data_IF_815166055475
#
_entry.id   IF_815166055475
#
_cell.length_a   1.000
_cell.length_b   1.000
_cell.length_c   1.000
_cell.angle_alpha   90.00
_cell.angle_beta   90.00
_cell.angle_gamma   90.00
#
_symmetry.space_group_name_H-M   'P 1'
#
loop_
_entity.id
_entity.type
_entity.pdbx_description
1 polymer ?
#
# COMPACT_ATOMS: atom_id res chain seq x y z
N UNK A 1 20.92 -1.94 -18.43
CA UNK A 1 20.19 -2.36 -17.40
C UNK A 1 20.84 -2.46 -16.16
N UNK A 2 20.93 -1.40 -15.59
CA UNK A 2 21.42 -0.81 -14.26
C UNK A 2 20.63 -0.76 -13.42
N UNK A 3 20.32 -1.70 -12.62
CA UNK A 3 19.17 -1.69 -11.21
C UNK A 3 19.89 -0.65 -9.91
N UNK A 4 18.99 0.27 -9.84
CA UNK A 4 19.79 1.00 -8.10
C UNK A 4 18.10 1.05 -7.11
N UNK A 5 18.75 1.02 -5.93
CA UNK A 5 17.38 0.79 -4.61
C UNK A 5 17.82 1.85 -3.98
N UNK A 6 16.19 2.21 -3.92
CA UNK A 6 16.23 3.55 -3.18
C UNK A 6 15.14 3.73 -2.41
N UNK A 7 14.46 4.26 -1.02
CA UNK A 7 13.60 4.92 -0.42
C UNK A 7 12.48 5.49 -1.10
N UNK A 8 11.46 5.15 -1.09
CA UNK A 8 10.18 5.26 -2.16
C UNK A 8 9.94 6.72 -1.77
N UNK A 9 9.84 7.74 -2.52
CA UNK A 9 9.77 9.33 -2.62
C UNK A 9 7.86 9.73 -3.45
N UNK A 10 7.59 10.22 -3.18
CA UNK A 10 6.21 11.05 -3.83
C UNK A 10 6.09 11.03 -5.03
N UNK A 11 7.07 11.38 -5.74
CA UNK A 11 7.24 11.08 -7.30
C UNK A 11 7.12 10.09 -8.13
N UNK A 12 7.91 8.71 -7.17
CA UNK A 12 7.48 7.26 -7.41
C UNK A 12 6.10 6.16 -7.13
N UNK A 13 5.25 7.02 -6.67
CA UNK A 13 4.20 6.33 -6.28
C UNK A 13 3.22 6.13 -7.10
N UNK A 14 2.99 6.63 -8.34
CA UNK A 14 2.35 6.10 -9.16
C UNK A 14 2.89 5.15 -10.12
N UNK A 15 3.79 5.31 -10.72
CA UNK A 15 4.28 3.82 -11.35
C UNK A 15 4.83 2.62 -10.09
N UNK A 16 4.84 2.68 -8.62
CA UNK A 16 4.89 1.76 -8.24
C UNK A 16 3.49 0.99 -7.81
N UNK A 17 2.41 2.00 -7.82
CA UNK A 17 1.18 1.64 -8.14
C UNK A 17 0.92 0.78 -9.15
N UNK A 18 1.55 1.14 -10.65
CA UNK A 18 1.60 0.40 -11.80
C UNK A 18 2.59 -0.78 -11.67
N UNK A 19 3.57 -1.18 -11.00
CA UNK A 19 4.29 -1.93 -10.63
C UNK A 19 3.60 -3.42 -9.76
N UNK A 20 2.54 -2.90 -8.83
CA UNK A 20 1.92 -3.56 -8.14
C UNK A 20 0.89 -4.43 -8.63
N UNK A 21 -0.03 -3.54 -9.74
CA UNK A 21 -0.79 -3.75 -10.72
C UNK A 21 -0.29 -5.43 -11.72
N UNK A 22 0.78 -5.11 -12.14
CA UNK A 22 1.33 -5.86 -13.12
C UNK A 22 2.27 -7.27 -12.42
N UNK A 23 2.65 -7.01 -11.09
CA UNK A 23 3.04 -7.94 -10.62
C UNK A 23 1.71 -8.72 -9.75
N UNK A 24 0.76 -8.38 -9.61
CA UNK A 24 -0.48 -9.29 -9.33
C UNK A 24 -1.28 -9.31 -10.45
N UNK A 25 -1.24 -9.19 -11.76
CA UNK A 25 -1.86 -9.16 -12.67
C UNK A 25 -1.96 -11.37 -12.47
N UNK A 26 -3.22 -11.52 -12.20
CA UNK A 26 -3.61 -12.97 -12.56
C UNK A 26 -3.20 -13.54 -11.43
N UNK A 27 -2.87 -12.97 -10.33
CA UNK A 27 -2.80 -13.24 -8.87
C UNK A 27 -4.33 -14.26 -8.92
N UNK A 28 -4.44 -15.57 -8.23
CA UNK A 28 -5.44 -16.18 -7.67
C UNK A 28 -6.09 -15.46 -6.61
N UNK A 29 -5.13 -15.10 -5.72
CA UNK A 29 -5.85 -14.21 -4.14
C UNK A 29 -6.41 -12.80 -4.47
N UNK A 30 -5.08 -12.11 -5.36
CA UNK A 30 -6.21 -10.74 -5.70
C UNK A 30 -7.41 -11.15 -6.53
N UNK A 31 -7.25 -11.49 -7.73
CA UNK A 31 -8.70 -11.98 -8.48
C UNK A 31 -9.69 -12.04 -7.83
N UNK A 32 -9.69 -13.21 -6.48
CA UNK A 32 -10.47 -13.65 -5.34
C UNK A 32 -10.69 -12.67 -4.89
N UNK A 33 -10.24 -11.85 -3.82
CA UNK A 33 -9.89 -10.65 -3.08
C UNK A 33 -11.18 -9.82 -3.96
N UNK A 34 -10.86 -9.24 -4.99
CA UNK A 34 -11.27 -7.87 -5.89
C UNK A 34 -12.12 -8.49 -6.54
N UNK A 35 -12.82 -9.64 -6.86
CA UNK A 35 -13.29 -10.08 -8.18
C UNK A 35 -14.97 -9.09 -8.52
N UNK A 36 -15.16 -8.91 -7.40
CA UNK A 36 -16.79 -7.54 -7.42
C UNK A 36 -16.62 -6.33 -7.43
N UNK A 37 -14.95 -5.68 -7.32
CA UNK A 37 -14.66 -4.47 -7.47
C UNK A 37 -14.61 -3.60 -8.68
N UNK A 38 -14.42 -2.67 -8.41
CA UNK A 38 -14.13 -1.76 -9.90
C UNK A 38 -12.33 -1.90 -9.73
N UNK A 39 -11.97 -1.64 -10.97
CA UNK A 39 -10.54 -1.01 -11.07
C UNK A 39 -10.09 -0.35 -10.23
N UNK A 40 -10.91 0.87 -10.74
CA UNK A 40 -10.33 1.97 -9.74
C UNK A 40 -10.19 1.75 -8.64
N UNK A 41 -11.40 1.15 -7.68
CA UNK A 41 -11.32 1.21 -6.15
C UNK A 41 -9.80 0.31 -6.16
N UNK A 42 -9.67 -0.67 -6.25
CA UNK A 42 -8.14 -1.80 -6.47
C UNK A 42 -7.16 -0.70 -6.26
N UNK A 43 -6.81 0.28 -7.60
CA UNK A 43 -6.13 1.26 -7.83
C UNK A 43 -5.73 2.34 -6.22
N UNK A 44 -7.00 2.94 -6.04
CA UNK A 44 -7.01 3.68 -4.89
C UNK A 44 -6.65 2.79 -3.72
N UNK A 45 -6.79 2.05 -3.25
CA UNK A 45 -6.65 1.34 -2.00
C UNK A 45 -5.44 0.95 -2.40
N UNK A 46 -4.41 0.96 -3.41
CA UNK A 46 -3.16 0.31 -3.85
C UNK A 46 -2.34 1.76 -3.26
N UNK A 47 -2.67 2.66 -3.91
CA UNK A 47 -2.35 3.74 -4.05
C UNK A 47 -2.15 4.04 -2.20
N UNK A 48 -3.41 4.27 -1.55
CA UNK A 48 -3.48 4.49 -0.23
C UNK A 48 -2.11 3.65 0.46
N UNK A 49 -2.59 2.27 0.23
CA UNK A 49 -1.37 1.56 0.59
C UNK A 49 -0.11 1.97 0.85
N UNK A 50 0.44 2.31 -0.26
CA UNK A 50 1.72 2.68 -0.99
C UNK A 50 2.14 4.15 0.06
N UNK A 51 0.98 5.14 -0.41
CA UNK A 51 1.38 6.03 0.75
C UNK A 51 1.34 6.42 2.39
N UNK A 52 0.73 4.83 3.03
CA UNK A 52 1.14 4.82 4.13
C UNK A 52 2.84 4.56 4.35
N UNK A 53 2.83 3.43 3.20
CA UNK A 53 4.34 3.03 3.57
C UNK A 53 5.19 4.30 3.42
N UNK A 54 4.83 5.36 3.15
CA UNK A 54 5.65 6.88 3.55
C UNK A 54 5.96 6.89 4.53
N UNK A 55 5.03 6.67 5.54
CA UNK A 55 5.05 6.84 7.07
C UNK A 55 5.85 6.56 7.79
N UNK A 56 6.61 7.62 9.14
CA UNK A 56 7.67 6.98 9.60
C UNK A 56 7.63 6.19 10.38
N UNK A 57 8.52 4.95 10.13
CA UNK A 57 8.23 3.26 10.73
C UNK A 57 8.54 2.16 9.81
N UNK A 58 7.45 2.45 8.42
CA UNK A 58 7.79 1.90 7.57
C UNK A 58 8.74 1.68 6.77
N UNK A 59 9.44 0.60 6.20
CA UNK A 59 10.46 0.91 5.00
C UNK A 59 9.54 0.10 3.59
N UNK A 60 9.70 0.96 2.48
CA UNK A 60 9.69 0.88 1.41
C UNK A 60 10.93 0.82 0.29
N UNK A 61 11.26 0.11 -0.15
CA UNK A 61 12.34 0.03 -1.35
C UNK A 61 11.45 -0.18 -2.84
N UNK A 62 11.94 0.70 -3.09
CA UNK A 62 11.49 0.67 -5.06
C UNK A 62 12.87 0.24 -5.56
N UNK A 63 13.06 -0.47 -6.94
CA UNK A 63 14.05 -0.98 -7.37
C UNK A 63 13.62 0.05 -8.95
N UNK A 64 14.39 1.09 -9.55
CA UNK A 64 14.45 1.51 -10.88
C UNK A 64 15.54 1.37 -11.44
N UNK A 65 14.93 1.10 -13.09
CA UNK A 65 16.12 0.51 -14.22
C UNK A 65 16.10 2.60 -14.35
N UNK A 66 17.70 2.54 -14.10
CA UNK A 66 18.26 3.42 -14.96
C UNK A 66 18.23 4.48 -16.38
N UNK A 67 17.80 2.97 -16.68
CA UNK A 67 17.98 3.56 -18.45
C UNK A 67 16.87 3.48 -18.89
N UNK A 68 15.51 3.63 -18.06
CA UNK A 68 14.27 3.88 -18.22
C UNK A 68 13.20 4.93 -17.71
N UNK A 69 13.85 5.09 -15.96
CA UNK A 69 13.93 6.11 -15.10
C UNK A 69 12.44 5.35 -14.34
N UNK A 70 11.92 3.76 -14.95
CA UNK A 70 11.06 3.18 -14.25
C UNK A 70 11.22 2.45 -13.16
N UNK A 71 10.10 2.52 -12.53
CA UNK A 71 10.03 1.63 -11.47
C UNK A 71 9.80 -0.26 -11.23
N UNK A 72 10.56 -0.50 -11.12
CA UNK A 72 11.01 -2.46 -11.94
C UNK A 72 10.64 -3.29 -11.05
N UNK A 73 10.26 -2.89 -9.14
CA UNK A 73 9.93 -3.07 -8.43
C UNK A 73 9.40 -2.51 -7.48
N UNK A 74 8.96 -3.46 -6.47
CA UNK A 74 9.16 -2.59 -4.78
C UNK A 74 9.20 -3.62 -3.71
N UNK A 75 9.29 -3.20 -3.07
CA UNK A 75 9.46 -4.47 -1.37
C UNK A 75 8.54 -3.16 -0.04
N UNK A 76 7.68 -3.56 0.16
CA UNK A 76 7.22 -3.15 1.62
C UNK A 76 7.32 -3.91 2.54
N UNK A 77 8.02 -3.39 3.68
CA UNK A 77 7.99 -4.03 4.93
C UNK A 77 7.62 -2.98 6.16
N UNK A 78 7.22 -3.76 6.92
CA UNK A 78 6.57 -3.49 8.34
C UNK A 78 7.09 -4.14 9.19
N UNK A 79 7.56 -3.77 10.47
CA UNK A 79 8.60 -4.50 11.61
C UNK A 79 7.25 -4.64 12.29
N UNK A 80 7.35 -6.10 12.61
CA UNK A 80 6.47 -6.68 13.82
C UNK A 80 6.09 -6.01 14.91
N UNK A 81 5.15 -5.75 15.13
CA UNK A 81 4.98 -4.90 16.47
C UNK A 81 4.79 -6.07 17.76
N UNK A 82 5.30 -5.78 18.78
CA UNK A 82 5.18 -6.66 19.67
C UNK A 82 4.66 -6.24 20.34
N UNK A 83 3.74 -7.36 21.59
CA UNK A 83 2.36 -7.19 22.06
C UNK A 83 2.18 -6.29 22.99
N UNK A 84 3.80 -5.72 23.30
CA UNK A 84 3.83 -4.24 24.51
C UNK A 84 3.31 -2.96 23.94
N UNK A 85 4.44 -3.15 22.60
CA UNK A 85 4.14 -1.90 21.72
C UNK A 85 2.82 -1.77 21.59
N UNK A 86 1.93 -2.54 20.56
CA UNK A 86 0.73 -2.87 20.71
C UNK A 86 -0.08 -1.98 21.61
N UNK A 87 -0.23 -2.34 22.53
CA UNK A 87 -0.51 -1.98 23.63
C UNK A 87 -0.18 -0.14 24.00
N UNK A 88 1.00 0.23 23.71
CA UNK A 88 1.50 1.39 24.18
C UNK A 88 1.06 2.23 22.41
N UNK A 89 -0.49 2.58 22.09
CA UNK A 89 -0.71 3.23 21.05
C UNK A 89 -0.15 4.66 21.32
N UNK A 90 0.60 5.52 20.30
CA UNK A 90 0.88 6.57 20.70
C UNK A 90 -0.19 7.76 20.22
N UNK A 91 -0.79 8.58 20.64
CA UNK A 91 -1.03 9.78 19.86
C UNK A 91 -1.16 10.11 18.76
N UNK A 92 0.16 10.09 17.66
CA UNK A 92 0.01 10.12 16.60
C UNK A 92 -0.50 8.38 15.72
N UNK A 93 -0.46 7.36 16.21
CA UNK A 93 -0.71 6.14 15.71
C UNK A 93 -2.69 6.10 16.24
N UNK A 94 -3.29 7.03 16.75
CA UNK A 94 -4.30 6.60 17.36
C UNK A 94 -5.25 7.60 16.31
N UNK A 95 -4.48 8.85 16.10
CA UNK A 95 -5.23 9.90 15.05
C UNK A 95 -4.74 9.62 13.65
N UNK A 96 -3.67 8.65 13.18
CA UNK A 96 -3.21 8.25 12.25
C UNK A 96 -4.32 6.96 11.77
N UNK A 97 -5.16 6.21 13.08
CA UNK A 97 -5.98 5.12 12.78
C UNK A 97 -7.26 6.12 12.20
N UNK A 98 -7.87 7.54 12.97
CA UNK A 98 -8.86 8.09 12.22
C UNK A 98 -8.70 8.27 11.04
N UNK A 99 -7.69 8.68 10.46
CA UNK A 99 -7.54 9.25 8.83
C UNK A 99 -7.79 7.87 8.19
N UNK A 100 -6.85 7.00 8.20
CA UNK A 100 -7.36 6.01 7.93
C UNK A 100 -8.47 5.27 7.19
N UNK A 101 -9.10 5.28 8.72
CA UNK A 101 -10.75 5.06 8.62
C UNK A 101 -11.40 6.18 7.99
N UNK A 102 -11.50 7.35 7.95
CA UNK A 102 -11.84 8.29 6.86
C UNK A 102 -11.87 8.34 5.22
N UNK A 103 -10.44 7.53 5.45
CA UNK A 103 -9.86 7.14 3.90
C UNK A 103 -10.79 6.32 3.24
N UNK A 104 -11.06 5.46 3.92
CA UNK A 104 -11.27 4.07 3.87
C UNK A 104 -12.75 4.02 3.53
N UNK A 105 -13.25 4.77 4.23
CA UNK A 105 -15.03 5.41 4.59
C UNK A 105 -15.13 5.89 2.85
N UNK A 106 -14.15 6.95 2.72
CA UNK A 106 -14.69 7.54 1.37
C UNK A 106 -14.40 6.38 0.17
N UNK A 107 -13.72 5.84 -0.08
CA UNK A 107 -12.96 5.07 -1.15
C UNK A 107 -14.83 4.16 -0.87
N UNK A 108 -15.13 3.74 0.08
CA UNK A 108 -16.36 2.30 0.38
C UNK A 108 -17.35 3.03 -0.13
N UNK A 109 -17.45 4.82 0.11
CA UNK A 109 -18.36 5.73 -0.54
C UNK A 109 -18.59 5.76 -1.93
N UNK A 110 -17.77 5.90 -2.48
CA UNK A 110 -17.72 6.14 -3.79
C UNK A 110 -17.98 5.17 -4.67
N UNK A 111 -16.74 3.92 -4.52
CA UNK A 111 -16.83 2.57 -4.77
C UNK A 111 -17.55 1.25 -4.40
N UNK A 112 -18.36 1.36 -3.81
CA UNK A 112 -18.75 0.29 -2.89
C UNK A 112 -18.11 -0.34 -2.15
N UNK A 113 -19.03 -1.14 -1.09
CA UNK A 113 -18.26 -1.64 -0.01
C UNK A 113 -16.93 -3.09 -0.31
N UNK A 114 -15.52 -2.46 0.50
CA UNK A 114 -14.49 -3.50 -0.05
C UNK A 114 -14.84 -5.07 0.17
N UNK A 115 -14.49 -5.96 -0.55
CA UNK A 115 -14.07 -7.56 0.15
C UNK A 115 -13.65 -7.03 1.77
N UNK A 116 -15.08 -7.78 2.48
CA UNK A 116 -14.67 -8.19 3.72
C UNK A 116 -13.24 -9.21 4.23
N UNK A 117 -12.25 -8.83 3.53
CA UNK A 117 -10.94 -9.43 4.01
C UNK A 117 -10.15 -7.98 5.27
N UNK A 118 -10.66 -8.54 6.64
CA UNK A 118 -9.66 -8.01 7.60
C UNK A 118 -8.15 -8.52 7.10
N UNK A 119 -7.62 -8.12 6.71
CA UNK A 119 -5.91 -8.24 6.93
C UNK A 119 -5.60 -7.56 7.96
N UNK A 120 -5.65 -8.15 9.40
CA UNK A 120 -5.31 -7.67 10.29
C UNK A 120 -4.21 -6.94 9.87
N UNK A 121 -3.49 -5.38 10.29
CA UNK A 121 -2.69 -5.45 10.74
C UNK A 121 -2.22 -5.47 11.93
N UNK A 122 -1.63 -6.61 12.76
CA UNK A 122 -1.40 -6.98 14.01
C UNK A 122 -0.28 -6.00 14.58
#
# INVERSE_FOLDING_TARGET
MTIIYQDLTEQYVDSAVDTVELAFEGDPLDVWLYKDSEKKFRRAIRELGIRRGLKPGKKVLIAIDTDSDAVVGISVWEPPVSKKDAESQTWGEWLGGWQTWTQRKRLDWLYGPAPAVSICSV
#
